data_IF_693206140897
#
_entry.id   IF_693206140897
#
_cell.length_a   1.000
_cell.length_b   1.000
_cell.length_c   1.000
_cell.angle_alpha   90.00
_cell.angle_beta   90.00
_cell.angle_gamma   90.00
#
_symmetry.space_group_name_H-M   'P 1'
#
loop_
_entity.id
_entity.type
_entity.pdbx_description
1 polymer ?
#
# COMPACT_ATOMS: atom_id res chain seq x y z
N UNK A 1 -46.20 -43.37 -48.85
CA UNK A 1 -45.26 -42.52 -47.98
C UNK A 1 -45.64 -41.62 -46.85
N UNK A 2 -44.57 -41.98 -45.82
CA UNK A 2 -44.59 -41.37 -44.20
C UNK A 2 -43.97 -39.74 -44.69
N UNK A 3 -44.67 -38.80 -44.13
CA UNK A 3 -44.13 -37.59 -44.20
C UNK A 3 -43.76 -37.58 -42.66
N UNK A 4 -41.90 -37.33 -42.64
CA UNK A 4 -41.70 -37.26 -41.35
C UNK A 4 -41.69 -35.52 -41.03
N UNK A 5 -42.26 -35.53 -39.99
CA UNK A 5 -42.26 -33.38 -39.63
C UNK A 5 -40.92 -33.46 -38.71
N UNK A 6 -40.40 -32.88 -38.87
CA UNK A 6 -38.89 -32.30 -37.89
C UNK A 6 -39.05 -30.95 -37.29
N UNK A 7 -39.53 -30.95 -35.68
CA UNK A 7 -39.89 -30.03 -34.87
C UNK A 7 -38.53 -28.65 -35.15
N UNK A 8 -38.56 -27.79 -36.23
CA UNK A 8 -37.63 -27.09 -35.99
C UNK A 8 -37.48 -25.99 -34.37
N UNK A 9 -36.48 -26.72 -34.13
CA UNK A 9 -36.20 -25.80 -32.55
C UNK A 9 -35.18 -24.75 -32.89
N UNK A 10 -35.85 -23.54 -32.64
CA UNK A 10 -34.77 -22.35 -32.94
C UNK A 10 -34.21 -21.96 -31.57
N UNK A 11 -32.77 -21.79 -31.58
CA UNK A 11 -31.98 -21.63 -30.43
C UNK A 11 -32.51 -19.86 -30.68
N UNK A 12 -32.48 -19.39 -29.23
CA UNK A 12 -32.75 -17.71 -28.68
C UNK A 12 -31.26 -17.91 -28.54
N UNK A 13 -29.90 -16.98 -29.17
CA UNK A 13 -28.72 -16.81 -28.72
C UNK A 13 -29.23 -14.99 -27.51
N UNK A 14 -29.36 -15.35 -26.75
CA UNK A 14 -29.17 -14.21 -25.68
C UNK A 14 -27.87 -13.55 -25.98
N UNK A 15 -27.43 -11.83 -26.51
CA UNK A 15 -26.22 -11.75 -26.08
C UNK A 15 -26.26 -10.56 -24.96
N UNK A 16 -25.51 -10.99 -24.21
CA UNK A 16 -25.45 -9.91 -22.73
C UNK A 16 -24.40 -9.15 -23.23
N UNK A 17 -24.89 -7.75 -23.34
CA UNK A 17 -23.92 -6.65 -23.83
C UNK A 17 -23.27 -6.03 -22.56
N UNK A 18 -22.29 -6.44 -22.12
CA UNK A 18 -21.69 -6.26 -20.46
C UNK A 18 -21.27 -4.65 -21.15
N UNK A 19 -21.57 -3.72 -20.83
CA UNK A 19 -21.77 -2.49 -20.74
C UNK A 19 -20.00 -1.83 -19.60
N UNK A 20 -19.40 -2.35 -20.58
CA UNK A 20 -18.10 -2.13 -19.81
C UNK A 20 -17.89 -0.20 -19.58
N UNK A 21 -18.59 0.23 -18.73
CA UNK A 21 -18.43 1.88 -18.30
C UNK A 21 -17.65 2.49 -17.28
N UNK A 22 -16.56 3.19 -17.40
CA UNK A 22 -15.64 3.96 -16.17
C UNK A 22 -17.41 4.81 -15.62
N UNK A 23 -16.78 5.18 -14.34
CA UNK A 23 -17.55 5.45 -13.40
C UNK A 23 -17.35 7.25 -13.68
N UNK A 24 -18.11 7.71 -13.95
CA UNK A 24 -17.70 9.32 -13.99
C UNK A 24 -17.63 9.86 -12.68
N UNK A 25 -18.12 9.59 -11.15
CA UNK A 25 -17.59 10.05 -9.87
C UNK A 25 -17.10 8.71 -9.14
N UNK A 26 -16.27 9.14 -7.98
CA UNK A 26 -15.93 8.44 -7.33
C UNK A 26 -15.83 8.72 -5.84
N UNK A 27 -16.24 8.12 -4.54
CA UNK A 27 -16.21 8.40 -3.22
C UNK A 27 -15.20 7.99 -2.73
N UNK A 28 -14.32 9.11 -1.97
CA UNK A 28 -13.36 9.04 -1.53
C UNK A 28 -13.41 9.00 0.28
N UNK A 29 -12.10 8.43 0.94
CA UNK A 29 -12.43 8.55 2.27
C UNK A 29 -11.03 8.61 2.70
N UNK A 30 -10.49 9.56 3.59
CA UNK A 30 -9.31 9.63 4.60
C UNK A 30 -9.73 9.71 5.78
N UNK A 31 -8.49 8.79 6.60
CA UNK A 31 -8.78 8.64 8.39
C UNK A 31 -7.49 9.86 8.83
N UNK A 32 -8.06 10.49 9.57
CA UNK A 32 -7.21 11.17 11.06
C UNK A 32 -6.55 9.81 11.71
N UNK A 33 -5.63 9.83 12.19
CA UNK A 33 -4.84 8.34 13.14
C UNK A 33 -4.82 9.20 14.31
N UNK A 34 -5.30 8.41 15.19
CA UNK A 34 -4.30 8.32 16.75
C UNK A 34 -3.56 7.37 16.96
N UNK A 35 -1.98 7.92 16.43
CA UNK A 35 -1.01 6.40 15.94
C UNK A 35 -0.72 6.12 17.50
N UNK A 36 -0.34 5.11 17.60
CA UNK A 36 -0.17 4.47 18.69
C UNK A 36 1.21 4.44 18.60
N UNK A 37 2.30 5.20 19.63
CA UNK A 37 3.75 4.94 19.26
C UNK A 37 4.17 4.28 19.51
N UNK A 38 5.74 4.03 19.63
CA UNK A 38 6.46 2.77 20.43
C UNK A 38 6.94 3.94 21.67
N UNK A 39 7.58 3.32 22.40
CA UNK A 39 7.92 3.55 23.21
C UNK A 39 9.92 3.84 22.82
N UNK A 40 10.30 5.32 22.93
CA UNK A 40 11.40 5.53 22.73
C UNK A 40 12.16 4.81 23.35
N UNK A 41 13.60 4.39 22.84
CA UNK A 41 14.53 3.16 22.67
C UNK A 41 15.58 3.91 22.19
N UNK A 42 16.68 3.77 23.12
CA UNK A 42 17.94 3.78 22.20
C UNK A 42 18.59 2.94 21.28
N UNK A 43 17.88 1.45 21.32
CA UNK A 43 18.11 0.43 20.24
C UNK A 43 16.99 -0.03 19.93
N UNK A 44 17.66 -1.29 18.49
CA UNK A 44 16.14 -1.38 17.89
C UNK A 44 15.98 -2.59 18.73
N UNK A 45 14.45 -2.49 18.55
CA UNK A 45 13.58 -3.52 19.30
C UNK A 45 13.88 -5.04 18.18
N UNK A 46 13.11 -6.03 18.89
CA UNK A 46 13.42 -6.94 18.26
C UNK A 46 12.38 -6.74 16.57
N UNK A 47 12.45 -7.60 15.90
CA UNK A 47 11.53 -7.53 14.55
C UNK A 47 10.39 -7.66 14.89
N UNK A 48 9.83 -8.81 15.80
CA UNK A 48 8.29 -9.43 16.66
C UNK A 48 7.73 -8.30 17.40
N UNK A 49 8.42 -7.17 17.76
CA UNK A 49 7.87 -6.41 18.74
C UNK A 49 7.59 -4.99 17.51
N UNK A 50 8.66 -4.64 16.88
CA UNK A 50 7.88 -3.98 15.90
C UNK A 50 7.05 -4.34 14.36
N UNK A 51 6.72 -5.52 15.01
CA UNK A 51 5.54 -5.96 13.84
C UNK A 51 4.10 -5.79 15.14
N UNK A 52 4.18 -6.05 15.93
CA UNK A 52 2.93 -6.50 16.77
C UNK A 52 2.95 -5.12 17.05
N UNK A 53 3.47 -3.92 17.10
CA UNK A 53 3.32 -2.60 17.39
C UNK A 53 2.45 -2.21 15.81
N UNK A 54 3.30 -2.47 14.16
CA UNK A 54 2.54 -2.25 13.80
C UNK A 54 0.90 -2.97 13.13
N UNK A 55 0.95 -3.98 13.87
CA UNK A 55 -0.12 -4.68 13.80
C UNK A 55 -1.50 -4.12 14.53
N UNK A 56 -1.10 -3.24 15.57
CA UNK A 56 -1.82 -2.29 16.51
C UNK A 56 -2.40 -1.20 15.96
N UNK A 57 -1.50 -0.97 14.80
CA UNK A 57 -1.80 0.62 14.22
C UNK A 57 -3.13 -0.01 13.03
N UNK A 58 -2.56 -1.28 12.45
CA UNK A 58 -3.48 -1.76 11.40
C UNK A 58 -4.88 -1.96 11.91
N UNK A 59 -5.21 -2.49 12.76
CA UNK A 59 -6.04 -3.05 13.48
C UNK A 59 -6.93 -1.73 13.93
N UNK A 60 -6.69 -0.73 13.81
CA UNK A 60 -7.02 0.37 13.80
C UNK A 60 -7.44 1.51 12.89
N UNK A 61 -6.37 1.38 11.82
CA UNK A 61 -6.89 1.82 10.16
C UNK A 61 -7.92 0.98 9.89
N UNK A 62 -7.70 -0.64 9.90
CA UNK A 62 -8.94 -1.67 9.64
C UNK A 62 -10.14 -1.70 9.51
N UNK A 63 -11.05 -0.73 11.15
CA UNK A 63 -12.05 -0.26 11.65
C UNK A 63 -12.45 1.11 10.40
N UNK A 64 -11.29 1.59 9.99
CA UNK A 64 -11.72 2.92 9.13
C UNK A 64 -12.01 2.42 7.91
N UNK A 65 -10.72 1.64 7.08
CA UNK A 65 -10.82 0.64 5.79
C UNK A 65 -12.49 0.17 6.06
N UNK A 66 -13.15 -0.92 6.91
CA UNK A 66 -14.48 -1.13 6.95
C UNK A 66 -15.62 0.07 7.13
N UNK A 67 -15.33 0.75 7.64
CA UNK A 67 -16.33 1.37 7.74
C UNK A 67 -16.64 2.56 6.21
N UNK A 68 -15.59 2.68 5.79
CA UNK A 68 -15.28 3.48 4.11
C UNK A 68 -16.37 2.59 3.55
N UNK A 69 -15.31 1.39 3.53
CA UNK A 69 -15.99 0.39 2.19
C UNK A 69 -17.59 0.33 2.44
N UNK A 70 -18.20 -0.13 3.83
CA UNK A 70 -19.39 -0.48 3.82
C UNK A 70 -20.24 1.40 3.23
N UNK A 71 -19.82 2.33 3.46
CA UNK A 71 -20.32 3.90 3.13
C UNK A 71 -19.83 3.77 1.31
N UNK A 72 -19.39 2.98 0.88
CA UNK A 72 -19.47 3.01 -0.68
C UNK A 72 -18.21 3.83 -1.00
N UNK A 73 -17.23 4.43 -0.29
CA UNK A 73 -15.99 4.73 -0.72
C UNK A 73 -15.13 3.67 -1.78
N UNK A 74 -14.22 4.21 -2.30
CA UNK A 74 -13.78 3.28 -3.60
C UNK A 74 -11.93 3.47 -3.18
N UNK A 75 -12.31 5.04 -2.53
CA UNK A 75 -10.63 4.76 -2.12
C UNK A 75 -10.27 5.16 -0.72
N UNK A 76 -9.72 4.97 0.18
CA UNK A 76 -9.48 5.41 1.86
C UNK A 76 -7.84 5.63 1.35
N UNK A 77 -7.58 6.64 2.29
CA UNK A 77 -6.39 7.42 2.43
C UNK A 77 -6.04 7.26 4.14
N UNK A 78 -4.67 6.58 4.71
CA UNK A 78 -4.35 6.47 5.61
C UNK A 78 -2.59 7.40 5.83
N UNK A 79 -2.47 8.19 7.18
CA UNK A 79 -1.56 9.13 7.31
C UNK A 79 -0.50 8.87 7.07
N UNK A 80 0.56 9.24 6.75
CA UNK A 80 2.32 9.67 6.67
C UNK A 80 2.55 8.64 8.49
N UNK A 81 3.33 8.18 8.49
CA UNK A 81 3.83 7.33 9.81
C UNK A 81 2.70 6.85 10.67
N UNK A 82 1.12 6.59 10.03
CA UNK A 82 0.46 5.99 10.71
C UNK A 82 0.63 4.65 10.94
N UNK A 83 1.72 3.86 10.20
CA UNK A 83 1.44 2.20 11.07
C UNK A 83 2.62 2.54 12.34
N UNK A 84 3.70 3.13 12.57
CA UNK A 84 5.26 2.73 13.18
C UNK A 84 5.30 3.91 13.81
N UNK A 85 5.16 5.69 13.83
CA UNK A 85 5.00 6.84 14.14
C UNK A 85 5.76 7.50 13.57
N UNK A 86 7.35 8.16 14.70
CA UNK A 86 8.29 9.35 13.83
C UNK A 86 8.99 9.42 14.72
N UNK A 87 9.34 8.41 15.48
CA UNK A 87 10.26 8.44 16.66
C UNK A 87 11.53 7.82 16.21
N UNK A 88 12.47 7.97 15.66
CA UNK A 88 13.48 7.00 15.04
C UNK A 88 14.67 7.25 15.22
N UNK A 89 15.96 6.44 14.87
CA UNK A 89 17.08 6.41 14.12
C UNK A 89 17.10 5.92 12.50
N UNK A 90 18.10 5.75 12.31
CA UNK A 90 18.99 4.71 11.21
C UNK A 90 18.31 3.30 11.45
N UNK A 91 18.94 3.03 13.21
CA UNK A 91 18.88 2.54 13.41
C UNK A 91 17.62 1.39 14.12
N UNK A 92 16.88 2.49 15.01
CA UNK A 92 15.92 1.96 15.71
C UNK A 92 14.37 1.79 14.47
N UNK A 93 14.77 2.15 13.70
CA UNK A 93 13.39 2.02 12.81
C UNK A 93 13.60 0.71 11.36
N UNK A 94 14.90 -0.06 11.80
CA UNK A 94 15.24 -0.80 10.60
C UNK A 94 14.18 -2.18 11.10
N UNK A 95 14.09 -2.33 12.15
CA UNK A 95 13.07 -3.81 12.60
C UNK A 95 11.46 -3.32 11.75
N UNK A 96 11.03 -2.09 11.38
CA UNK A 96 9.81 -1.93 11.38
C UNK A 96 9.79 -1.73 9.44
N UNK A 97 11.10 -2.21 8.75
CA UNK A 97 11.12 -1.90 7.17
C UNK A 97 10.98 -3.12 6.49
N UNK A 98 10.21 -2.91 5.76
CA UNK A 98 10.39 -4.64 4.50
C UNK A 98 10.91 -4.18 3.02
N UNK A 99 11.29 -4.74 2.14
CA UNK A 99 11.74 -4.79 1.08
C UNK A 99 10.68 -4.75 0.19
N UNK A 100 10.13 -3.13 -0.18
CA UNK A 100 9.21 -3.54 -1.16
C UNK A 100 9.32 -3.12 -2.59
N UNK A 101 8.83 -4.59 -3.26
CA UNK A 101 8.67 -4.18 -4.97
C UNK A 101 8.40 -3.22 -5.91
N UNK A 102 8.92 -3.16 -7.11
CA UNK A 102 8.27 -2.44 -7.70
C UNK A 102 7.31 -3.17 -8.52
N UNK A 103 5.46 -1.95 -8.43
CA UNK A 103 4.59 -2.24 -8.78
C UNK A 103 4.54 -2.85 -9.92
N UNK A 104 5.53 -3.05 -10.98
CA UNK A 104 5.43 -3.90 -12.10
C UNK A 104 5.66 -5.10 -11.90
N UNK A 105 6.02 -6.18 -10.83
CA UNK A 105 5.80 -7.17 -10.42
C UNK A 105 4.48 -7.75 -10.46
N UNK A 106 3.56 -7.06 -10.33
CA UNK A 106 2.60 -8.00 -10.50
C UNK A 106 2.27 -8.60 -9.61
N UNK A 107 2.16 -8.26 -8.40
CA UNK A 107 1.74 -8.98 -7.46
C UNK A 107 0.72 -8.61 -6.17
N UNK A 108 0.42 -9.48 -5.90
CA UNK A 108 -0.91 -9.45 -4.47
C UNK A 108 -0.71 -10.10 -3.71
N UNK A 109 0.04 -9.44 -2.64
CA UNK A 109 0.79 -10.26 -1.36
C UNK A 109 -0.46 -11.03 -0.78
N UNK A 110 -2.04 -10.50 -0.60
CA UNK A 110 -3.11 -11.50 -0.12
C UNK A 110 -3.07 -12.83 -0.73
N UNK A 111 -2.65 -13.06 -2.28
CA UNK A 111 -2.77 -13.93 -2.44
C UNK A 111 -1.42 -14.98 -2.82
N UNK A 112 -0.17 -14.62 -2.77
CA UNK A 112 1.16 -15.04 -2.70
C UNK A 112 2.04 -14.44 -1.83
N UNK A 113 1.78 -14.52 -0.36
CA UNK A 113 2.86 -13.86 0.18
C UNK A 113 3.80 -14.34 0.32
N UNK A 114 4.44 -15.31 -0.37
CA UNK A 114 5.55 -15.88 -0.27
C UNK A 114 6.43 -15.35 -1.46
N UNK A 115 5.77 -14.99 -2.17
CA UNK A 115 6.82 -14.63 -3.27
C UNK A 115 8.04 -13.57 -3.19
N UNK A 116 8.02 -12.78 -2.27
CA UNK A 116 8.80 -11.13 -2.21
C UNK A 116 9.81 -11.95 -0.90
N UNK A 117 9.60 -13.49 -0.34
CA UNK A 117 9.93 -13.50 1.62
C UNK A 117 9.22 -12.89 2.42
N UNK A 118 9.41 -12.23 3.63
CA UNK A 118 8.57 -12.01 4.84
C UNK A 118 8.03 -10.49 5.07
N UNK A 119 7.16 -10.49 4.21
CA UNK A 119 6.48 -9.28 3.87
C UNK A 119 5.42 -8.92 4.50
N UNK A 120 4.83 -9.56 5.67
CA UNK A 120 3.41 -9.06 6.99
C UNK A 120 2.65 -7.77 6.58
N UNK A 121 3.48 -6.91 6.72
CA UNK A 121 2.88 -5.80 6.39
C UNK A 121 2.33 -5.21 5.13
N UNK A 122 2.90 -5.48 4.20
CA UNK A 122 2.36 -5.99 2.72
C UNK A 122 1.40 -6.66 2.48
N UNK A 123 1.41 -7.44 2.98
CA UNK A 123 0.26 -9.15 2.75
C UNK A 123 -0.89 -8.53 3.83
N UNK A 124 -1.05 -7.67 4.77
CA UNK A 124 -1.74 -7.29 5.53
C UNK A 124 -2.50 -6.53 4.58
N UNK A 125 -1.99 -5.22 4.33
CA UNK A 125 -2.31 -4.37 3.45
C UNK A 125 -3.24 -4.54 2.28
N UNK A 126 -2.55 -5.65 2.01
CA UNK A 126 -3.16 -6.14 1.16
C UNK A 126 -4.44 -6.73 0.96
N UNK A 127 -4.62 -7.73 1.48
CA UNK A 127 -5.68 -8.60 2.19
C UNK A 127 -6.98 -7.50 2.55
N UNK A 128 -6.57 -6.27 3.67
CA UNK A 128 -7.46 -5.27 3.88
C UNK A 128 -7.72 -4.54 2.65
N UNK A 129 -7.35 -4.46 2.02
CA UNK A 129 -8.04 -3.91 0.43
C UNK A 129 -8.54 -4.81 -0.62
N UNK A 130 -8.42 -6.19 -0.61
CA UNK A 130 -8.80 -7.17 -1.13
C UNK A 130 -10.59 -7.34 -0.73
N UNK A 131 -10.23 -7.62 0.67
CA UNK A 131 -11.73 -8.08 1.41
C UNK A 131 -12.62 -7.24 1.44
N UNK A 132 -12.06 -5.84 1.77
CA UNK A 132 -12.71 -4.64 1.49
C UNK A 132 -13.47 -4.24 -0.02
N UNK A 133 -13.01 -4.53 -0.85
CA UNK A 133 -12.83 -4.15 -2.53
C UNK A 133 -12.81 -2.64 -2.54
N UNK A 134 -11.54 -2.22 -1.66
CA UNK A 134 -11.45 -0.70 -1.96
C UNK A 134 -9.99 -0.70 -2.25
N UNK A 135 -9.62 0.64 -2.61
CA UNK A 135 -8.59 1.12 -2.70
C UNK A 135 -7.58 1.76 -1.27
N UNK A 136 -6.56 0.66 -0.86
CA UNK A 136 -6.30 1.70 0.41
C UNK A 136 -4.78 2.23 0.11
N UNK A 137 -4.21 3.54 0.23
CA UNK A 137 -3.03 4.34 0.60
C UNK A 137 -2.78 4.17 1.82
N UNK A 138 -1.60 4.21 1.35
CA UNK A 138 -0.88 3.60 3.11
C UNK A 138 0.41 4.11 3.28
N UNK A 139 1.21 4.76 4.50
CA UNK A 139 2.94 4.88 4.31
C UNK A 139 3.55 3.58 5.16
N UNK A 140 4.05 2.95 4.70
CA UNK A 140 5.08 2.22 5.32
C UNK A 140 6.47 2.50 5.15
N UNK A 141 7.92 1.93 5.89
CA UNK A 141 9.08 2.08 5.62
C UNK A 141 9.17 0.92 4.51
N UNK A 142 10.14 1.54 3.46
CA UNK A 142 11.24 0.88 2.73
C UNK A 142 12.60 0.64 2.99
N UNK A 143 13.08 -0.76 2.67
CA UNK A 143 14.57 -0.71 2.46
C UNK A 143 15.10 -1.49 1.61
N UNK A 144 16.07 -1.33 1.05
CA UNK A 144 16.86 -1.65 -0.38
C UNK A 144 18.50 -1.79 0.11
N UNK A 145 18.63 -3.07 0.37
CA UNK A 145 19.77 -3.50 0.37
C UNK A 145 20.76 -3.06 -0.66
N UNK A 146 22.13 -2.46 -0.53
CA UNK A 146 22.90 -1.99 -1.67
C UNK A 146 24.94 -2.82 -1.14
N UNK A 147 25.21 -2.57 -1.86
CA UNK A 147 26.90 -3.32 -1.44
C UNK A 147 27.67 -2.41 -2.01
N UNK A 148 28.91 -2.31 -1.87
CA UNK A 148 30.14 -1.70 -2.09
C UNK A 148 30.52 -1.43 -3.85
N UNK A 149 29.46 -1.81 -4.51
CA UNK A 149 29.74 -1.39 -6.34
C UNK A 149 28.76 -0.09 -6.44
N UNK A 150 27.54 0.15 -5.82
CA UNK A 150 26.80 1.23 -5.75
C UNK A 150 27.68 2.35 -5.41
N UNK A 151 28.14 2.96 -5.48
CA UNK A 151 28.69 4.24 -4.81
C UNK A 151 28.00 5.48 -4.36
N UNK A 152 26.37 5.28 -4.04
CA UNK A 152 25.92 6.07 -3.22
C UNK A 152 25.12 4.82 -1.85
N UNK A 153 25.62 3.87 -1.85
CA UNK A 153 25.36 2.87 -0.68
C UNK A 153 25.94 3.36 0.59
N UNK A 154 24.62 3.65 2.00
CA UNK A 154 25.08 4.02 2.86
C UNK A 154 26.17 3.08 3.60
N UNK A 155 26.66 3.58 4.51
CA UNK A 155 27.77 2.61 5.26
C UNK A 155 27.16 1.33 5.87
N UNK A 156 26.08 1.84 6.46
CA UNK A 156 25.47 0.14 6.59
C UNK A 156 24.73 -0.99 5.79
N UNK A 157 25.11 -0.08 4.50
CA UNK A 157 24.35 -1.47 3.67
C UNK A 157 23.14 -1.71 2.79
N UNK A 158 22.00 -0.44 3.21
CA UNK A 158 20.68 -0.46 2.70
C UNK A 158 20.46 0.96 2.62
N UNK A 159 19.84 1.41 2.04
CA UNK A 159 18.82 2.69 1.58
C UNK A 159 17.73 2.11 2.73
N UNK A 160 16.98 3.55 3.43
CA UNK A 160 15.86 3.56 3.93
C UNK A 160 14.77 4.86 2.97
N UNK A 161 13.53 3.98 3.24
CA UNK A 161 12.40 5.08 2.63
C UNK A 161 11.16 5.39 3.66
N UNK A 162 10.57 6.18 3.75
CA UNK A 162 9.42 6.77 3.60
C UNK A 162 8.79 6.92 2.40
N UNK A 163 7.74 6.04 2.51
CA UNK A 163 7.17 5.24 1.31
C UNK A 163 5.64 5.21 1.25
N UNK A 164 5.14 5.62 0.54
CA UNK A 164 3.56 5.61 0.14
C UNK A 164 3.61 4.32 -0.61
N UNK A 165 2.67 3.27 -0.15
CA UNK A 165 1.96 2.22 -1.06
C UNK A 165 0.31 1.84 -1.65
N UNK A 166 -0.03 1.87 -2.50
CA UNK A 166 -1.20 1.90 -2.83
C UNK A 166 -1.60 0.62 -3.35
N UNK A 167 -2.42 -0.21 -2.55
CA UNK A 167 -3.26 -1.65 -3.12
C UNK A 167 -4.29 -1.61 -3.59
N UNK A 168 -4.82 -1.88 -4.58
CA UNK A 168 -5.96 -1.89 -5.67
C UNK A 168 -7.19 -2.87 -4.48
N UNK A 169 -8.47 -2.58 -5.56
CA UNK A 169 -9.46 -3.29 -4.28
C UNK A 169 -9.20 -4.97 -5.03
N UNK A 170 -8.36 -5.62 -5.67
CA UNK A 170 -8.27 -6.99 -5.81
C UNK A 170 -7.10 -7.12 -4.81
N UNK A 171 -6.49 -6.05 -4.02
CA UNK A 171 -5.29 -6.42 -3.22
C UNK A 171 -3.99 -5.95 -4.31
N UNK A 172 -3.84 -5.88 -4.97
CA UNK A 172 -2.75 -5.80 -6.36
C UNK A 172 -1.89 -4.44 -5.52
N UNK A 173 -0.12 -4.36 -5.48
CA UNK A 173 0.42 -3.71 -5.21
C UNK A 173 0.72 -3.05 -6.57
N UNK A 174 -0.21 -2.04 -6.80
CA UNK A 174 0.01 -0.89 -8.08
C UNK A 174 0.73 0.47 -7.80
N UNK A 175 1.05 0.85 -6.91
CA UNK A 175 1.69 1.83 -6.47
C UNK A 175 3.07 2.35 -5.79
N UNK A 176 3.98 2.88 -5.65
CA UNK A 176 4.95 2.73 -5.01
C UNK A 176 5.61 4.24 -4.61
N UNK A 177 5.96 4.88 -3.71
CA UNK A 177 6.61 6.09 -3.92
C UNK A 177 7.07 6.39 -2.45
N UNK A 178 8.28 6.52 -3.13
CA UNK A 178 9.48 7.28 -1.90
C UNK A 178 9.61 8.79 -1.90
N UNK A 179 9.68 9.10 -0.57
CA UNK A 179 9.53 10.80 -0.53
C UNK A 179 10.84 11.21 -0.49
N UNK A 180 10.71 12.23 -1.89
CA UNK A 180 11.62 12.94 -2.74
C UNK A 180 12.70 13.97 -2.05
N UNK A 181 11.82 14.23 -0.55
CA UNK A 181 12.56 15.54 0.32
C UNK A 181 12.78 15.00 1.56
N UNK A 182 13.30 14.98 2.13
CA UNK A 182 13.56 14.40 3.95
C UNK A 182 13.52 15.72 4.59
N UNK A 183 12.03 15.65 5.13
CA UNK A 183 12.36 16.80 6.10
C UNK A 183 13.20 17.52 6.92
N UNK A 184 14.00 17.52 6.55
CA UNK A 184 15.59 18.06 7.68
C UNK A 184 14.85 19.29 8.29
N UNK A 185 14.76 19.44 9.88
CA UNK A 185 14.58 19.84 10.80
C UNK A 185 15.56 21.17 10.77
N UNK A 186 15.38 21.55 9.67
CA UNK A 186 16.00 23.20 9.07
C UNK A 186 15.20 24.48 9.89
N UNK A 187 15.26 24.74 10.86
CA UNK A 187 14.30 26.11 11.27
C UNK A 187 13.32 26.98 10.76
N UNK A 188 12.04 26.70 11.34
CA UNK A 188 11.10 27.22 11.35
C UNK A 188 11.32 28.67 10.63
N UNK A 189 11.05 29.03 9.37
CA UNK A 189 11.06 30.02 9.00
C UNK A 189 10.87 29.98 7.02
N UNK A 190 9.87 30.49 7.16
CA UNK A 190 9.03 30.50 5.56
C UNK A 190 8.21 29.07 5.20
N UNK A 191 7.27 29.81 4.53
CA UNK A 191 6.25 28.42 3.81
C UNK A 191 7.32 28.21 2.32
N UNK A 192 7.59 26.55 2.41
CA UNK A 192 7.86 26.10 1.36
C UNK A 192 7.02 25.97 0.45
N UNK A 193 6.26 26.40 -0.28
CA UNK A 193 5.65 25.74 -1.34
C UNK A 193 5.91 25.19 -2.20
N UNK A 194 5.86 24.04 -1.93
CA UNK A 194 6.09 22.36 -2.26
C UNK A 194 5.15 22.13 -4.39
N UNK A 195 5.77 23.22 -4.78
CA UNK A 195 5.48 22.60 -6.09
C UNK A 195 5.22 20.78 -6.33
N UNK A 196 4.82 20.48 -6.35
CA UNK A 196 4.57 19.26 -7.34
C UNK A 196 4.89 19.05 -8.84
N UNK A 197 6.73 18.82 -8.16
CA UNK A 197 7.11 18.00 -9.86
C UNK A 197 7.33 17.39 -10.21
N UNK A 198 6.91 16.71 -11.07
CA UNK A 198 6.90 15.21 -11.11
C UNK A 198 7.94 15.15 -12.31
N UNK A 199 9.35 15.13 -11.84
CA UNK A 199 10.10 14.21 -12.40
C UNK A 199 10.33 13.69 -13.38
N UNK A 200 9.64 13.66 -14.63
CA UNK A 200 10.12 12.45 -15.66
C UNK A 200 11.40 12.34 -15.79
N UNK A 201 11.64 11.78 -16.24
CA UNK A 201 13.46 11.27 -16.43
C UNK A 201 14.13 12.18 -17.42
N UNK A 202 15.42 12.51 -17.15
CA UNK A 202 16.77 12.60 -17.84
C UNK A 202 17.51 10.97 -16.97
#
# INVERSE_FOLDING_TARGET
MIASYLPKYGAVLTLFVLSVGALDTFIAAVYEHAVILPNRTETPVPKEEALLLMNKNIDVLEKAVKLAARQGAHIIVTPEDGIYGWVFTRETIYPYLEDIPHPEVNWIPCKDPQRFGYTPVQERLSCLAKDNSIYVVANIGDKKPCNASDTNCPPDGHYQYNTNVVFDSEGKLVARYHKGVEFTHLKQSRCITMTWKQRVAS
#
